data_IF_830964615078
#
_entry.id   IF_830964615078
#
_cell.length_a   1.000
_cell.length_b   1.000
_cell.length_c   1.000
_cell.angle_alpha   90.00
_cell.angle_beta   90.00
_cell.angle_gamma   90.00
#
_symmetry.space_group_name_H-M   'P 1'
#
loop_
_entity.id
_entity.type
_entity.pdbx_description
1 polymer ?
#
# COMPACT_ATOMS: atom_id res chain seq x y z
N UNK A 1 33.20 -12.66 3.37
CA UNK A 1 31.80 -12.06 3.90
C UNK A 1 31.42 -10.42 2.90
N UNK A 2 32.55 -9.90 2.24
CA UNK A 2 32.80 -8.77 1.83
C UNK A 2 31.88 -9.23 -0.13
N UNK A 3 31.69 -10.13 -0.33
CA UNK A 3 31.31 -10.58 -1.84
C UNK A 3 29.56 -9.92 -1.60
N UNK A 4 29.06 -10.68 -0.63
CA UNK A 4 27.76 -10.63 -0.26
C UNK A 4 27.55 -8.98 0.04
N UNK A 5 27.71 -8.00 0.44
CA UNK A 5 27.49 -7.53 0.67
C UNK A 5 27.42 -6.80 -0.48
N UNK A 6 28.50 -6.34 -1.24
CA UNK A 6 28.87 -5.71 -2.55
C UNK A 6 27.39 -6.03 -3.38
N UNK A 7 27.13 -7.54 -3.25
CA UNK A 7 25.76 -7.68 -4.79
C UNK A 7 24.58 -7.57 -4.19
N UNK A 8 24.10 -7.32 -2.70
CA UNK A 8 23.54 -6.85 -2.15
C UNK A 8 23.17 -5.06 -2.13
N UNK A 9 24.09 -4.44 -2.45
CA UNK A 9 24.73 -3.01 -2.92
C UNK A 9 24.37 -2.98 -3.49
N UNK A 10 24.72 -3.53 -5.05
CA UNK A 10 24.52 -3.05 -6.46
C UNK A 10 23.29 -3.73 -6.40
N UNK A 11 22.36 -4.87 -6.32
CA UNK A 11 21.38 -5.16 -6.46
C UNK A 11 20.33 -4.29 -5.70
N UNK A 12 20.23 -3.19 -4.89
CA UNK A 12 19.36 -2.70 -4.45
C UNK A 12 19.75 -1.40 -5.61
N UNK A 13 20.82 -0.83 -6.18
CA UNK A 13 21.12 0.31 -6.74
C UNK A 13 20.10 -0.11 -7.95
N UNK A 14 21.01 -1.28 -8.73
CA UNK A 14 20.33 -1.65 -9.62
C UNK A 14 18.77 -1.96 -9.73
N UNK A 15 18.12 -2.09 -9.02
CA UNK A 15 16.27 -2.29 -8.75
C UNK A 15 15.73 -1.04 -9.04
N UNK A 16 16.14 0.22 -8.10
CA UNK A 16 15.79 1.53 -8.28
C UNK A 16 15.82 1.87 -9.90
N UNK A 17 16.74 1.45 -11.04
CA UNK A 17 16.95 2.37 -12.38
C UNK A 17 15.84 1.12 -13.32
N UNK A 18 15.03 1.52 -13.77
CA UNK A 18 14.55 0.67 -14.84
C UNK A 18 14.76 1.51 -16.45
N UNK A 19 14.68 0.89 -17.22
CA UNK A 19 15.12 0.94 -18.83
C UNK A 19 13.51 0.01 -19.30
N UNK A 20 12.58 1.46 -20.05
CA UNK A 20 11.01 0.80 -20.36
C UNK A 20 10.53 0.06 -19.62
N UNK A 21 10.38 0.47 -18.19
CA UNK A 21 9.77 0.22 -17.23
C UNK A 21 10.57 -1.44 -16.60
N UNK A 22 11.70 -1.97 -17.40
CA UNK A 22 11.41 -3.39 -16.75
C UNK A 22 13.02 -2.94 -15.96
N UNK A 23 13.33 -3.36 -14.51
CA UNK A 23 14.02 -2.92 -13.64
C UNK A 23 15.61 -3.36 -14.13
N UNK A 24 16.43 -3.27 -13.85
CA UNK A 24 17.73 -3.02 -14.56
C UNK A 24 18.65 -4.41 -14.02
N UNK A 25 18.14 -4.70 -12.91
CA UNK A 25 18.12 -6.25 -12.42
C UNK A 25 17.70 -7.45 -12.87
N UNK A 26 16.48 -6.76 -13.49
CA UNK A 26 15.77 -8.04 -14.02
C UNK A 26 15.88 -7.87 -15.97
N UNK A 27 16.86 -6.69 -16.39
CA UNK A 27 17.41 -6.86 -17.96
C UNK A 27 18.75 -7.88 -17.64
N UNK A 28 19.38 -7.70 -16.61
CA UNK A 28 21.15 -8.54 -16.23
C UNK A 28 20.44 -9.69 -16.17
N UNK A 29 19.36 -10.30 -15.52
CA UNK A 29 19.35 -11.81 -15.63
C UNK A 29 18.92 -11.94 -16.57
N UNK A 30 17.71 -11.22 -17.51
CA UNK A 30 17.17 -11.43 -19.64
C UNK A 30 18.57 -12.10 -19.89
N UNK A 31 19.47 -11.07 -20.22
CA UNK A 31 20.90 -11.03 -20.82
C UNK A 31 21.85 -12.32 -20.67
N UNK A 32 21.23 -12.95 -19.14
CA UNK A 32 22.45 -13.51 -18.21
C UNK A 32 21.23 -14.98 -18.48
N UNK A 33 20.43 -15.12 -18.98
CA UNK A 33 19.18 -16.29 -19.11
C UNK A 33 19.89 -16.84 -20.62
N UNK A 34 20.17 -15.57 -21.67
CA UNK A 34 19.94 -15.72 -23.25
C UNK A 34 21.84 -15.74 -23.26
N UNK A 35 22.51 -15.45 -22.77
CA UNK A 35 24.10 -15.62 -22.99
C UNK A 35 24.03 -17.46 -22.44
N UNK A 36 23.58 -17.62 -21.69
CA UNK A 36 23.17 -18.63 -20.65
C UNK A 36 22.76 -20.34 -21.98
N UNK A 37 21.90 -19.49 -22.41
CA UNK A 37 20.75 -20.31 -23.44
C UNK A 37 21.77 -20.56 -24.78
N UNK A 38 21.98 -19.46 -25.28
CA UNK A 38 23.30 -19.51 -26.51
C UNK A 38 24.34 -19.97 -26.55
N UNK A 39 25.40 -20.03 -25.23
CA UNK A 39 26.40 -21.02 -24.90
C UNK A 39 25.88 -22.70 -24.86
N UNK A 40 24.36 -22.89 -24.74
CA UNK A 40 23.82 -24.16 -24.04
C UNK A 40 23.74 -24.88 -25.57
N UNK A 41 23.15 -23.97 -26.71
CA UNK A 41 22.58 -24.43 -27.98
C UNK A 41 23.73 -24.40 -28.56
N UNK A 42 24.93 -24.13 -28.42
CA UNK A 42 25.90 -24.44 -28.77
C UNK A 42 26.48 -25.97 -28.68
N UNK A 43 26.82 -26.25 -27.79
CA UNK A 43 27.25 -27.62 -27.04
C UNK A 43 25.89 -28.80 -27.32
N UNK A 44 24.78 -28.43 -27.68
CA UNK A 44 23.86 -29.23 -28.20
C UNK A 44 24.35 -29.56 -29.58
N UNK A 45 24.31 -28.51 -30.51
CA UNK A 45 25.03 -28.80 -31.40
C UNK A 45 26.27 -29.48 -31.91
N UNK A 46 26.76 -29.56 -31.25
CA UNK A 46 28.08 -29.87 -30.89
C UNK A 46 28.03 -31.62 -30.63
N UNK A 47 26.69 -32.35 -30.14
CA UNK A 47 26.38 -33.56 -29.42
C UNK A 47 27.10 -33.86 -28.76
N UNK A 48 27.47 -32.91 -27.65
CA UNK A 48 28.31 -32.80 -26.07
C UNK A 48 26.84 -33.44 -25.18
N UNK A 49 27.22 -34.95 -24.68
CA UNK A 49 26.81 -35.45 -24.06
C UNK A 49 26.50 -34.36 -22.77
N UNK A 50 27.47 -33.75 -22.06
CA UNK A 50 27.06 -32.50 -21.01
C UNK A 50 26.19 -31.55 -21.49
N UNK A 51 25.79 -31.19 -22.36
CA UNK A 51 24.90 -30.38 -22.99
C UNK A 51 23.46 -30.48 -22.15
N UNK A 52 23.30 -32.17 -21.13
CA UNK A 52 21.82 -31.88 -20.40
C UNK A 52 21.84 -31.09 -19.39
N UNK A 53 23.45 -31.36 -18.53
CA UNK A 53 23.45 -30.48 -17.56
C UNK A 53 23.27 -29.17 -16.74
N UNK A 54 23.74 -28.62 -18.58
CA UNK A 54 23.24 -26.66 -18.41
C UNK A 54 21.74 -26.80 -18.91
N UNK A 55 21.08 -27.42 -19.11
CA UNK A 55 19.67 -27.28 -19.20
C UNK A 55 18.70 -27.39 -18.10
N UNK A 56 19.25 -28.04 -17.17
CA UNK A 56 18.26 -27.98 -15.57
C UNK A 56 18.66 -26.19 -14.87
N UNK A 57 19.79 -25.85 -15.22
CA UNK A 57 19.90 -24.79 -14.04
C UNK A 57 18.94 -23.60 -15.15
N UNK A 58 19.45 -23.64 -16.74
CA UNK A 58 18.79 -22.79 -17.68
C UNK A 58 17.28 -22.80 -16.82
N UNK A 59 16.55 -23.98 -17.31
CA UNK A 59 14.83 -23.42 -16.81
C UNK A 59 14.98 -23.32 -15.30
N UNK A 60 15.63 -23.53 -14.12
CA UNK A 60 15.85 -23.33 -12.87
C UNK A 60 15.56 -21.61 -13.20
N UNK A 61 16.61 -21.44 -13.52
CA UNK A 61 16.81 -19.75 -13.59
C UNK A 61 15.51 -19.26 -14.59
N UNK A 62 15.03 -19.54 -15.33
CA UNK A 62 14.31 -19.23 -16.31
C UNK A 62 12.66 -19.21 -15.65
N UNK A 63 12.35 -20.34 -15.05
CA UNK A 63 11.35 -20.38 -14.01
C UNK A 63 11.26 -19.39 -13.03
N UNK A 64 12.33 -19.41 -12.27
CA UNK A 64 12.46 -18.32 -11.12
C UNK A 64 12.30 -16.89 -11.29
N UNK A 65 12.89 -16.55 -13.02
CA UNK A 65 12.69 -15.46 -13.62
C UNK A 65 10.70 -15.09 -13.87
N UNK A 66 10.06 -16.17 -14.09
CA UNK A 66 9.01 -16.17 -14.46
C UNK A 66 7.98 -15.98 -13.45
N UNK A 67 8.19 -16.80 -12.24
CA UNK A 67 8.07 -16.84 -10.53
C UNK A 67 7.94 -15.23 -10.50
N UNK A 68 9.01 -14.39 -10.94
CA UNK A 68 9.48 -13.52 -9.57
C UNK A 68 8.78 -12.05 -10.85
N UNK A 69 8.53 -12.70 -11.65
CA UNK A 69 7.68 -11.62 -13.35
C UNK A 69 6.25 -11.27 -12.43
N UNK A 70 5.59 -12.42 -12.74
CA UNK A 70 4.29 -12.80 -12.03
C UNK A 70 4.22 -12.26 -10.67
N UNK A 71 4.74 -12.57 -9.66
CA UNK A 71 4.86 -12.05 -8.17
C UNK A 71 5.26 -10.29 -8.14
N UNK A 72 5.53 -9.55 -8.87
CA UNK A 72 6.45 -8.33 -9.13
C UNK A 72 5.61 -7.10 -9.63
N UNK A 73 4.77 -7.97 -10.23
CA UNK A 73 4.11 -6.43 -10.82
C UNK A 73 3.31 -5.45 -10.07
N UNK A 74 3.70 -4.69 -8.96
CA UNK A 74 3.10 -3.45 -8.36
C UNK A 74 4.01 -3.01 -8.59
N UNK A 75 3.89 -1.55 -9.84
CA UNK A 75 4.81 -0.83 -9.68
C UNK A 75 4.13 0.91 -10.02
N UNK A 76 4.85 1.73 -9.21
CA UNK A 76 3.84 3.17 -9.20
C UNK A 76 5.03 4.09 -9.65
N UNK A 77 4.12 4.44 -10.92
CA UNK A 77 5.04 5.70 -11.61
C UNK A 77 4.59 6.53 -10.96
N UNK A 78 5.30 7.60 -10.75
CA UNK A 78 4.72 9.33 -9.95
C UNK A 78 4.44 10.03 -11.63
N UNK A 79 3.35 10.69 -11.21
CA UNK A 79 2.89 11.69 -12.65
C UNK A 79 2.92 13.16 -12.01
N UNK A 80 2.38 14.19 -12.87
CA UNK A 80 2.73 15.73 -12.03
C UNK A 80 1.12 15.86 -11.26
N UNK A 81 1.09 16.18 -10.07
CA UNK A 81 -0.24 16.11 -9.45
C UNK A 81 -0.99 16.69 -9.87
N UNK A 82 -2.60 16.60 -10.16
CA UNK A 82 -3.68 17.78 -10.94
C UNK A 82 -3.39 18.69 -9.70
N UNK A 83 -3.74 20.00 -10.62
CA UNK A 83 -4.35 20.93 -9.65
C UNK A 83 -5.42 21.10 -9.23
N UNK A 84 -5.27 20.99 -7.70
CA UNK A 84 -6.59 20.69 -6.54
C UNK A 84 -7.27 21.54 -6.80
N UNK A 85 -8.55 21.48 -7.07
CA UNK A 85 -9.93 22.36 -7.68
C UNK A 85 -10.97 22.16 -6.35
N UNK A 86 -11.04 22.97 -5.56
CA UNK A 86 -11.80 23.02 -4.18
C UNK A 86 -13.53 22.85 -4.55
N UNK A 87 -13.35 21.48 -3.93
CA UNK A 87 -14.44 20.45 -4.37
C UNK A 87 -15.43 20.69 -2.78
N UNK A 88 -16.26 21.44 -2.54
CA UNK A 88 -17.18 21.44 -1.73
C UNK A 88 -18.18 20.73 -1.51
N UNK A 89 -18.34 19.31 -0.46
CA UNK A 89 -19.11 18.64 -0.83
C UNK A 89 -18.84 17.18 0.05
N UNK A 90 -19.45 16.88 0.53
CA UNK A 90 -20.26 15.24 0.70
C UNK A 90 -19.00 14.32 0.26
N UNK A 91 -17.98 13.35 1.04
CA UNK A 91 -17.05 12.89 0.73
C UNK A 91 -17.74 11.98 -0.64
N UNK A 92 -16.48 11.80 -1.62
CA UNK A 92 -16.94 10.25 -2.60
C UNK A 92 -16.90 9.03 -2.47
N UNK A 93 -17.60 9.05 -1.14
CA UNK A 93 -17.67 7.66 -0.31
C UNK A 93 -18.31 6.76 -1.21
N UNK A 94 -18.85 6.90 -2.08
CA UNK A 94 -19.46 6.00 -3.10
C UNK A 94 -18.54 5.90 -4.32
N UNK A 95 -17.56 6.17 -4.50
CA UNK A 95 -16.35 5.59 -5.28
C UNK A 95 -15.54 4.63 -5.08
N UNK A 96 -15.97 3.58 -5.99
CA UNK A 96 -15.32 2.23 -6.05
C UNK A 96 -13.64 2.35 -6.11
N UNK A 97 -12.84 2.37 -5.11
CA UNK A 97 -11.29 1.90 -4.86
C UNK A 97 -10.75 1.26 -5.18
N UNK A 98 -9.39 1.06 -5.20
CA UNK A 98 -8.87 -0.32 -4.95
C UNK A 98 -7.56 0.39 -4.22
N UNK A 99 -7.52 -0.90 -3.16
CA UNK A 99 -6.41 -0.66 -2.65
C UNK A 99 -5.37 -1.75 -2.08
N UNK A 100 -4.18 -1.25 -2.25
CA UNK A 100 -2.75 -1.41 -2.18
C UNK A 100 -1.86 -1.49 -1.50
N UNK A 101 -2.18 -1.82 -0.32
CA UNK A 101 -1.47 -2.05 0.88
C UNK A 101 -1.36 -2.50 2.61
N UNK A 102 -1.28 -2.57 3.87
CA UNK A 102 -1.08 -2.96 5.07
C UNK A 102 -2.78 -2.79 5.41
N UNK A 103 -3.51 -3.49 5.95
CA UNK A 103 -5.08 -3.64 6.57
C UNK A 103 -4.72 -4.33 7.29
N UNK A 104 -6.26 -3.96 8.17
CA UNK A 104 -6.05 -4.63 9.85
C UNK A 104 -7.35 -5.42 9.80
N UNK A 105 -7.18 -6.45 10.18
CA UNK A 105 -8.61 -7.20 11.29
C UNK A 105 -8.65 -7.13 12.38
N UNK A 106 -9.11 -6.17 13.34
CA UNK A 106 -9.55 -5.41 14.39
C UNK A 106 -8.05 -5.36 14.67
N UNK A 107 -7.53 -5.53 16.55
CA UNK A 107 -6.06 -4.85 16.11
C UNK A 107 -4.95 -5.88 16.34
N UNK A 108 -5.83 -7.10 16.16
CA UNK A 108 -4.13 -8.04 16.17
C UNK A 108 -3.90 -8.81 15.03
N UNK A 109 -4.66 -8.62 14.22
CA UNK A 109 -4.27 -9.45 12.91
C UNK A 109 -3.64 -8.19 11.89
N UNK A 110 -2.86 -7.89 10.93
CA UNK A 110 -2.30 -7.01 9.92
C UNK A 110 -1.59 -7.90 8.82
N UNK A 111 -2.44 -7.73 7.44
CA UNK A 111 -1.87 -8.39 6.20
C UNK A 111 -2.02 -7.40 5.01
N UNK A 112 -0.86 -7.40 4.16
CA UNK A 112 -1.05 -7.00 2.97
C UNK A 112 -1.54 -7.15 1.73
N UNK A 113 -2.35 -6.49 1.10
CA UNK A 113 -3.17 -6.58 0.26
C UNK A 113 -2.78 -5.87 -0.70
N UNK A 114 -2.53 -6.27 -2.30
CA UNK A 114 -2.91 -5.99 -3.36
C UNK A 114 -3.99 -5.79 -4.36
N UNK A 115 -4.54 -4.66 -4.63
CA UNK A 115 -5.63 -4.46 -5.39
C UNK A 115 -6.84 -5.13 -5.38
N UNK A 116 -6.99 -4.90 -3.75
CA UNK A 116 -8.22 -5.36 -3.11
C UNK A 116 -9.54 -4.13 -2.92
N UNK A 117 -10.81 -4.51 -3.34
CA UNK A 117 -11.90 -3.35 -3.49
C UNK A 117 -12.24 -3.32 -2.39
N UNK A 118 -12.01 -1.74 -2.30
CA UNK A 118 -12.47 -1.05 -0.61
C UNK A 118 -13.14 0.27 -0.91
N UNK A 119 -13.68 0.73 0.73
CA UNK A 119 -14.48 1.76 0.44
C UNK A 119 -14.15 2.24 1.23
N UNK A 120 -13.88 4.23 0.92
CA UNK A 120 -13.14 5.62 1.84
C UNK A 120 -14.69 5.49 2.85
N UNK A 121 -14.36 5.32 3.70
CA UNK A 121 -16.03 5.78 4.86
C UNK A 121 -15.17 6.64 6.06
N UNK A 122 -16.15 7.33 6.86
CA UNK A 122 -15.83 7.66 8.10
C UNK A 122 -16.70 7.05 9.05
N UNK A 123 -15.90 6.69 10.03
CA UNK A 123 -16.53 5.91 11.78
C UNK A 123 -17.05 6.85 12.48
N UNK A 124 -17.65 6.33 13.12
CA UNK A 124 -19.17 6.35 14.23
C UNK A 124 -17.98 8.14 15.11
N UNK A 125 -16.60 8.08 15.38
CA UNK A 125 -16.37 9.13 15.67
C UNK A 125 -15.71 10.28 14.46
N UNK A 126 -15.98 10.11 13.55
CA UNK A 126 -15.31 10.85 12.59
C UNK A 126 -14.24 10.74 11.81
N UNK A 127 -13.33 9.51 12.26
CA UNK A 127 -12.21 9.45 11.80
C UNK A 127 -12.50 8.62 10.20
N UNK A 128 -11.51 9.38 9.51
CA UNK A 128 -11.20 8.85 8.02
C UNK A 128 -10.98 7.44 8.05
N UNK A 129 -11.53 6.40 7.62
CA UNK A 129 -11.19 5.18 6.89
C UNK A 129 -11.43 4.31 6.34
N UNK A 130 -10.49 3.18 5.84
CA UNK A 130 -10.59 2.64 4.16
C UNK A 130 -10.89 1.62 5.05
N UNK A 131 -12.12 0.58 4.17
CA UNK A 131 -12.98 -1.16 4.31
C UNK A 131 -13.01 -1.23 3.26
N UNK A 132 -12.50 -2.57 3.91
CA UNK A 132 -12.59 -3.69 2.40
C UNK A 132 -12.80 -4.94 3.20
N UNK A 133 -13.80 -5.97 2.76
CA UNK A 133 -14.80 -7.05 3.09
C UNK A 133 -13.82 -8.18 2.45
N UNK A 134 -12.67 -8.45 3.20
CA UNK A 134 -11.73 -9.70 2.75
C UNK A 134 -12.04 -11.13 3.31
N UNK A 135 -11.76 -12.09 2.55
CA UNK A 135 -11.75 -13.48 3.14
C UNK A 135 -9.97 -13.77 2.79
N UNK A 136 -9.38 -13.53 4.25
CA UNK A 136 -8.22 -13.60 4.08
C UNK A 136 -7.94 -15.03 5.00
N UNK A 137 -8.77 -16.01 5.07
CA UNK A 137 -8.53 -17.38 5.70
C UNK A 137 -7.64 -18.18 4.77
N UNK A 138 -6.86 -18.63 5.85
CA UNK A 138 -6.07 -19.96 5.16
C UNK A 138 -6.60 -21.65 5.15
N UNK A 139 -6.62 -22.07 4.34
CA UNK A 139 -7.19 -23.24 3.62
C UNK A 139 -6.12 -24.11 3.47
N UNK A 140 -5.88 -25.58 3.93
CA UNK A 140 -4.92 -26.62 3.98
C UNK A 140 -5.93 -28.17 3.08
N UNK A 141 -5.58 -28.63 2.51
CA UNK A 141 -6.65 -29.81 1.56
C UNK A 141 -7.99 -29.84 1.80
N UNK A 142 -8.16 -28.12 1.60
CA UNK A 142 -9.93 -27.72 1.93
C UNK A 142 -10.46 -27.74 3.45
N UNK A 143 -9.94 -27.99 4.41
CA UNK A 143 -10.14 -27.14 5.30
C UNK A 143 -9.41 -26.24 5.87
N UNK A 144 -10.71 -25.22 6.59
CA UNK A 144 -9.92 -24.04 6.45
C UNK A 144 -9.66 -23.87 8.22
N UNK A 145 -8.18 -23.51 8.38
CA UNK A 145 -7.31 -23.66 9.28
C UNK A 145 -7.01 -22.58 9.94
N UNK A 146 -7.22 -21.10 9.50
CA UNK A 146 -7.06 -20.06 10.41
C UNK A 146 -8.31 -19.53 9.71
N UNK A 147 -9.75 -19.18 9.84
CA UNK A 147 -10.56 -18.31 9.67
C UNK A 147 -10.64 -16.67 9.46
N UNK A 148 -10.07 -16.10 8.81
CA UNK A 148 -10.09 -14.65 9.11
C UNK A 148 -10.89 -13.57 8.03
N UNK A 149 -11.86 -13.75 7.91
CA UNK A 149 -13.24 -13.30 7.25
C UNK A 149 -13.33 -12.44 7.90
N UNK A 150 -13.92 -10.92 7.51
CA UNK A 150 -14.53 -9.81 7.97
C UNK A 150 -13.85 -8.41 7.57
N UNK A 151 -14.61 -7.14 8.00
CA UNK A 151 -13.82 -6.07 7.77
C UNK A 151 -12.19 -5.43 7.82
N UNK A 152 -11.43 -5.42 6.88
CA UNK A 152 -10.26 -4.97 7.10
C UNK A 152 -10.62 -3.58 6.90
N UNK A 153 -9.43 -3.09 8.00
CA UNK A 153 -9.53 -1.59 7.87
C UNK A 153 -8.40 -1.10 7.71
N UNK A 154 -7.78 0.35 7.06
CA UNK A 154 -6.92 1.48 7.46
C UNK A 154 -7.61 2.44 8.30
N UNK A 155 -6.32 2.82 8.97
CA UNK A 155 -7.34 3.69 9.60
C UNK A 155 -5.88 5.07 9.31
N UNK A 156 -5.69 6.04 8.13
CA UNK A 156 -4.87 6.92 7.77
C UNK A 156 -4.59 8.09 8.18
N UNK A 157 -4.43 9.18 9.31
CA UNK A 157 -4.31 10.11 9.91
C UNK A 157 -4.11 11.28 8.69
N UNK A 158 -5.13 12.14 8.78
CA UNK A 158 -5.47 13.29 7.53
C UNK A 158 -4.27 14.10 7.73
N UNK A 159 -4.06 14.62 9.15
CA UNK A 159 -2.70 15.70 9.08
C UNK A 159 -1.48 15.42 8.77
N UNK A 160 -1.45 13.67 8.47
CA UNK A 160 -0.17 13.08 8.01
C UNK A 160 0.53 12.72 6.56
N UNK A 161 -0.67 13.31 5.46
CA UNK A 161 -0.99 12.73 4.36
C UNK A 161 0.26 13.49 3.26
N UNK A 162 1.23 12.94 3.15
CA UNK A 162 1.66 13.02 1.29
C UNK A 162 1.08 11.98 0.42
N UNK A 163 1.00 12.61 -0.62
CA UNK A 163 0.17 12.27 -0.98
C UNK A 163 1.30 12.87 -2.63
N UNK A 164 0.94 11.54 -3.46
CA UNK A 164 1.51 11.36 -4.61
C UNK A 164 0.38 10.80 -6.01
N UNK A 165 0.07 11.51 -6.99
CA UNK A 165 -0.65 11.14 -7.96
C UNK A 165 0.42 10.44 -8.83
N UNK A 166 0.08 9.24 -9.41
CA UNK A 166 0.54 8.36 -10.40
C UNK A 166 -0.19 7.42 -10.98
N UNK A 167 0.48 6.66 -11.96
CA UNK A 167 0.07 5.47 -12.44
C UNK A 167 0.37 3.98 -11.66
N UNK A 168 -0.45 3.18 -11.19
CA UNK A 168 -0.23 1.52 -10.46
C UNK A 168 -0.14 0.65 -11.67
N UNK A 169 0.89 -0.07 -12.03
CA UNK A 169 0.73 -1.21 -12.74
C UNK A 169 0.81 -2.42 -12.30
N UNK A 170 -0.45 -3.04 -11.72
CA UNK A 170 -0.85 -4.33 -11.63
C UNK A 170 -0.80 -5.71 -12.68
N UNK A 171 0.64 -6.51 -12.92
CA UNK A 171 0.20 -7.18 -14.31
C UNK A 171 0.74 -6.23 -15.40
N UNK A 172 -0.06 -6.62 -16.34
CA UNK A 172 -0.26 -5.34 -17.59
C UNK A 172 -1.48 -4.45 -17.87
N UNK A 173 -1.71 -4.09 -16.54
CA UNK A 173 -2.87 -3.51 -16.64
C UNK A 173 -2.18 -1.87 -15.93
N UNK A 174 -2.15 -0.96 -16.44
CA UNK A 174 -2.36 -0.10 -15.94
C UNK A 174 -3.78 0.95 -15.21
N UNK A 175 -3.45 1.53 -14.14
CA UNK A 175 -4.89 1.99 -13.42
C UNK A 175 -4.13 3.43 -12.84
N UNK A 176 -4.70 4.52 -12.99
CA UNK A 176 -4.65 5.64 -11.98
C UNK A 176 -4.54 5.67 -10.75
N UNK A 177 -3.87 5.92 -10.58
CA UNK A 177 -3.53 5.80 -8.63
C UNK A 177 -2.85 6.86 -8.24
N UNK A 178 -2.83 6.81 -6.88
CA UNK A 178 -2.87 7.93 -5.38
C UNK A 178 -1.72 7.38 -4.64
N UNK A 179 -0.49 7.09 -4.42
CA UNK A 179 0.31 6.74 -3.19
C UNK A 179 0.25 7.25 -1.96
N UNK A 180 -0.46 7.01 -1.17
CA UNK A 180 -0.44 8.18 -0.04
C UNK A 180 0.40 7.42 0.83
N UNK A 181 1.22 8.57 1.83
CA UNK A 181 2.21 8.02 2.91
C UNK A 181 1.40 8.74 4.27
N UNK A 182 0.82 8.08 5.39
CA UNK A 182 0.26 8.40 6.41
C UNK A 182 0.85 7.66 7.86
N UNK A 183 0.50 8.11 9.26
CA UNK A 183 0.73 7.55 9.93
C UNK A 183 -0.97 6.74 10.51
N UNK A 184 -0.84 5.24 10.70
CA UNK A 184 -1.94 4.62 10.72
C UNK A 184 -2.05 5.02 12.24
N UNK A 185 -3.51 5.61 12.20
CA UNK A 185 -3.94 5.85 13.38
C UNK A 185 -3.89 4.51 14.97
N UNK A 186 -3.80 3.65 14.51
CA UNK A 186 -4.01 2.04 15.24
C UNK A 186 -2.24 2.36 16.07
N UNK A 187 -1.30 2.00 15.16
CA UNK A 187 0.03 2.38 15.73
C UNK A 187 0.80 3.54 16.25
N UNK A 188 0.35 4.29 15.30
CA UNK A 188 1.23 5.69 15.28
C UNK A 188 2.28 5.39 13.89
N UNK A 189 2.58 3.94 13.27
CA UNK A 189 3.84 3.63 12.43
C UNK A 189 3.26 4.70 11.17
N UNK A 190 4.56 4.89 10.30
CA UNK A 190 4.44 5.77 9.19
C UNK A 190 3.79 4.34 8.10
N UNK A 191 2.82 4.55 7.63
CA UNK A 191 2.01 3.28 6.29
C UNK A 191 2.14 3.79 5.09
N UNK A 192 2.05 3.24 3.91
CA UNK A 192 2.11 3.30 2.56
C UNK A 192 1.40 2.51 1.89
N UNK A 193 0.15 3.55 0.80
CA UNK A 193 -0.74 2.58 0.67
C UNK A 193 -0.88 3.50 -1.06
N UNK A 194 -1.31 2.60 -1.75
CA UNK A 194 -1.91 2.64 -3.05
C UNK A 194 -2.99 2.91 -3.42
N UNK A 195 -3.90 3.96 -3.67
CA UNK A 195 -5.33 3.47 -3.93
C UNK A 195 -5.50 3.90 -5.44
N UNK A 196 -5.66 3.18 -6.25
CA UNK A 196 -5.97 2.73 -8.11
C UNK A 196 -7.55 2.81 -7.95
N UNK A 197 -7.89 3.32 -9.12
CA UNK A 197 -9.38 4.17 -9.48
C UNK A 197 -9.53 3.85 -11.36
N UNK A 198 -10.39 3.47 -11.55
CA UNK A 198 -11.05 3.18 -12.83
C UNK A 198 -10.69 4.29 -13.92
N UNK A 199 -11.38 5.59 -13.53
CA UNK A 199 -10.58 6.62 -14.05
C UNK A 199 -10.10 7.56 -13.59
N UNK A 200 -9.10 8.70 -14.71
CA UNK A 200 -8.66 9.57 -13.79
C UNK A 200 -9.10 10.64 -13.04
N UNK A 201 -10.65 11.02 -13.81
CA UNK A 201 -11.45 11.55 -12.98
C UNK A 201 -11.96 11.74 -11.26
N UNK A 202 -12.08 9.98 -11.59
CA UNK A 202 -11.84 9.68 -9.94
C UNK A 202 -11.26 9.92 -8.76
N UNK A 203 -9.80 9.81 -9.34
CA UNK A 203 -8.60 9.53 -8.59
C UNK A 203 -8.41 11.45 -8.64
N UNK A 204 -8.73 11.88 -9.15
CA UNK A 204 -8.51 13.83 -9.25
C UNK A 204 -9.71 14.68 -8.36
N UNK A 205 -10.62 14.03 -8.43
CA UNK A 205 -11.91 14.30 -7.56
C UNK A 205 -11.31 13.51 -5.65
N UNK A 206 -11.27 12.63 -5.78
CA UNK A 206 -10.92 11.73 -4.24
C UNK A 206 -9.38 12.63 -4.06
N UNK A 207 -8.49 12.83 -4.92
CA UNK A 207 -7.20 13.38 -4.39
C UNK A 207 -8.01 14.70 -4.17
N UNK A 208 -8.43 16.15 -4.92
CA UNK A 208 -9.29 17.32 -4.39
C UNK A 208 -9.79 17.07 -2.74
N UNK A 209 -10.79 15.86 -2.34
CA UNK A 209 -11.39 15.77 -1.38
C UNK A 209 -10.45 15.47 0.39
N UNK A 210 -9.40 14.66 -0.29
CA UNK A 210 -8.19 14.76 0.67
C UNK A 210 -7.26 15.50 1.22
N UNK A 211 -7.05 16.36 0.08
CA UNK A 211 -6.74 17.86 0.75
C UNK A 211 -7.18 18.73 1.21
N UNK A 212 -8.96 18.33 1.47
CA UNK A 212 -9.41 19.16 1.75
C UNK A 212 -9.98 18.71 2.91
N UNK A 213 -9.67 17.34 3.61
CA UNK A 213 -9.71 17.03 4.70
C UNK A 213 -8.48 17.02 5.41
N UNK A 214 -7.29 16.89 4.64
CA UNK A 214 -6.06 16.97 5.75
C UNK A 214 -6.29 18.96 6.06
N UNK A 215 -6.77 19.65 5.32
CA UNK A 215 -6.93 20.90 5.73
C UNK A 215 -7.71 21.19 6.69
N UNK A 216 -9.10 20.74 7.01
CA UNK A 216 -9.89 20.96 7.97
C UNK A 216 -9.00 20.02 9.43
N UNK A 217 -8.68 18.83 9.35
CA UNK A 217 -7.83 18.48 10.55
C UNK A 217 -6.63 19.05 10.83
N UNK A 218 -5.93 20.17 10.29
CA UNK A 218 -4.98 20.56 10.92
C UNK A 218 -5.73 22.45 11.26
N UNK A 219 -6.51 22.71 10.43
CA UNK A 219 -7.48 23.65 11.11
C UNK A 219 -8.23 23.74 12.47
N UNK A 220 -8.35 21.87 13.11
CA UNK A 220 -8.67 21.94 14.77
C UNK A 220 -7.94 21.77 14.96
N UNK A 221 -6.02 21.43 14.70
CA UNK A 221 -5.19 21.67 15.63
C UNK A 221 -5.07 23.16 16.82
N UNK A 222 -5.52 24.02 16.21
CA UNK A 222 -5.41 25.14 16.84
C UNK A 222 -6.51 25.96 17.09
N UNK A 223 -7.40 25.43 17.78
CA UNK A 223 -8.18 25.87 18.36
C UNK A 223 -8.89 24.97 20.25
N UNK A 224 -7.97 24.94 20.32
CA UNK A 224 -8.11 24.73 21.81
C UNK A 224 -7.50 26.32 22.35
N UNK A 225 -8.62 26.99 22.28
CA UNK A 225 -9.35 28.10 23.44
C UNK A 225 -8.26 27.13 24.89
N UNK A 226 -7.27 27.60 25.17
CA UNK A 226 -6.86 27.72 26.27
C UNK A 226 -8.16 28.10 27.04
N UNK A 227 -8.67 26.81 28.01
CA UNK A 227 -9.56 27.42 29.25
C UNK A 227 -9.63 28.63 29.88
N UNK A 228 -10.22 29.70 29.45
CA UNK A 228 -10.42 30.83 30.22
C UNK A 228 -11.08 30.45 31.50
N UNK A 229 -9.85 30.45 32.45
CA UNK A 229 -10.23 30.14 33.89
C UNK A 229 -10.61 31.46 34.07
N UNK A 230 -12.12 31.17 34.68
CA UNK A 230 -12.78 32.30 34.59
C UNK A 230 -13.10 32.38 36.58
N UNK A 231 -11.86 32.68 37.33
CA UNK A 231 -11.86 33.02 38.69
C UNK A 231 -12.54 33.46 39.28
N UNK A 232 -13.81 33.11 39.05
CA UNK A 232 -15.01 33.92 40.04
C UNK A 232 -16.72 32.95 39.95
N UNK A 233 -16.26 31.63 40.54
CA UNK A 233 -17.13 31.16 41.28
C UNK A 233 -17.06 30.47 42.57
N UNK A 234 -17.63 31.26 43.63
CA UNK A 234 -18.02 31.39 44.74
C UNK A 234 -18.55 30.15 45.47
N UNK A 235 -17.17 29.42 46.19
CA UNK A 235 -17.85 28.34 47.09
C UNK A 235 -19.62 27.82 47.03
N UNK A 236 -19.94 27.20 46.73
CA UNK A 236 -21.46 26.79 47.78
C UNK A 236 -21.75 25.50 47.93
N UNK A 237 -20.80 25.37 49.40
CA UNK A 237 -21.19 24.37 50.32
C UNK A 237 -22.42 23.92 50.60
N UNK A 238 -22.89 22.75 49.79
CA UNK A 238 -23.70 22.00 50.15
C UNK A 238 -23.90 21.14 51.06
N UNK A 239 -23.89 21.60 52.42
CA UNK A 239 -23.92 20.14 53.14
C UNK A 239 -25.19 19.57 52.89
N UNK A 240 -25.67 18.34 52.84
CA UNK A 240 -26.79 17.80 53.76
C UNK A 240 -26.91 16.35 53.67
N UNK A 241 -26.55 16.12 55.18
CA UNK A 241 -26.80 15.09 55.52
C UNK A 241 -27.71 14.40 55.58
N UNK A 242 -27.95 12.58 55.63
CA UNK A 242 -28.99 11.91 56.26
C UNK A 242 -30.15 11.94 55.50
N UNK A 243 -30.84 10.45 55.21
CA UNK A 243 -31.67 9.87 55.65
C UNK A 243 -31.61 8.42 55.52
N UNK A 244 -31.83 7.85 56.37
CA UNK A 244 -31.98 5.86 56.45
C UNK A 244 -33.13 5.53 55.33
N UNK A 245 -32.88 4.82 54.47
CA UNK A 245 -33.54 3.56 54.83
C UNK A 245 -33.59 2.24 53.53
#
# INVERSE_FOLDING_TARGET
>A
MRLMGWVARTSHNLSRQSVNMVPMNWLVIFIAGVVASGCWGIMVTEHNPLAIFGAIPGLAVFLAFLISFVKRDTFFTTEPLPTATAVSGDAPLQTELRWTGKLRLHEKAAKRFIDMPAMATRLEGGEFAVVSNIDASTRFYGVVTNSKVGAWLALPQPHSFEIEAGTLYYGFRGAPALRMRFLDGTDSKKGVAILSFDAPTDRDAFYSWLEAEKATASGHATSTVAPVLNPSSPFATSTNDAILS
#
